data_IF_249882727614
#
_entry.id   IF_249882727614
#
_cell.length_a   1.000
_cell.length_b   1.000
_cell.length_c   1.000
_cell.angle_alpha   90.00
_cell.angle_beta   90.00
_cell.angle_gamma   90.00
#
_symmetry.space_group_name_H-M   'P 1'
#
loop_
_entity.id
_entity.type
_entity.pdbx_description
1 polymer ?
#
# COMPACT_ATOMS: atom_id res chain seq x y z
N UNK A 1 1.21 2.12 -15.45
CA UNK A 1 1.93 3.47 -16.40
C UNK A 1 2.09 2.93 -17.71
N UNK A 2 2.69 1.89 -18.42
CA UNK A 2 2.65 1.92 -20.07
C UNK A 2 1.31 2.15 -20.54
N UNK A 3 -0.07 1.88 -19.98
CA UNK A 3 -0.99 2.12 -20.61
C UNK A 3 -1.51 3.82 -20.44
N UNK A 4 -0.69 4.15 -19.66
CA UNK A 4 -0.92 5.64 -19.63
C UNK A 4 -0.30 6.60 -20.46
N UNK A 5 0.74 6.24 -20.54
CA UNK A 5 1.77 6.80 -21.89
C UNK A 5 1.04 6.39 -23.24
N UNK A 6 0.85 5.07 -23.43
CA UNK A 6 0.25 5.03 -24.69
C UNK A 6 -1.58 5.74 -24.91
N UNK A 7 -1.96 5.64 -24.23
CA UNK A 7 -3.35 6.81 -23.98
C UNK A 7 -3.43 8.08 -24.04
N UNK A 8 -1.78 8.49 -23.60
CA UNK A 8 -1.42 9.91 -23.41
C UNK A 8 -0.59 10.03 -24.73
N UNK A 9 -0.67 9.41 -25.64
CA UNK A 9 -0.11 9.42 -27.10
C UNK A 9 -0.80 9.28 -28.12
N UNK A 10 -1.82 9.01 -27.34
CA UNK A 10 -3.08 8.57 -28.69
C UNK A 10 -3.88 9.32 -28.71
N UNK A 11 -4.28 10.14 -27.01
CA UNK A 11 -4.97 11.06 -27.04
C UNK A 11 -3.94 12.84 -27.62
N UNK A 12 -3.16 12.74 -28.07
CA UNK A 12 -2.34 13.66 -28.53
C UNK A 12 -2.15 13.56 -29.82
N UNK A 13 -2.22 12.48 -30.54
CA UNK A 13 -1.90 12.41 -32.32
C UNK A 13 -3.15 11.97 -32.70
N UNK A 14 -4.20 11.40 -32.19
CA UNK A 14 -5.06 11.24 -32.53
C UNK A 14 -5.15 10.07 -33.80
N UNK A 15 -4.60 9.35 -34.02
CA UNK A 15 -3.85 8.04 -34.20
C UNK A 15 -4.63 6.75 -33.81
N UNK A 16 -5.24 5.75 -34.51
CA UNK A 16 -6.35 4.70 -34.54
C UNK A 16 -5.39 3.73 -33.57
N UNK A 17 -4.52 4.18 -32.92
CA UNK A 17 -3.43 2.62 -31.75
C UNK A 17 -1.88 3.45 -32.19
N UNK A 18 -1.29 2.60 -30.83
CA UNK A 18 -0.05 3.14 -31.00
C UNK A 18 0.91 1.75 -30.49
N UNK A 19 2.44 1.48 -31.68
CA UNK A 19 3.28 0.29 -31.25
C UNK A 19 3.87 0.56 -30.11
N UNK A 20 3.85 -0.48 -28.94
CA UNK A 20 5.01 -0.57 -27.96
C UNK A 20 5.76 -1.41 -28.61
N UNK A 21 7.02 -1.17 -28.18
CA UNK A 21 8.15 -2.23 -28.98
C UNK A 21 9.42 -2.43 -27.68
N UNK A 22 9.88 -3.29 -27.34
CA UNK A 22 10.62 -3.37 -26.11
C UNK A 22 12.20 -3.96 -26.88
N UNK A 23 13.02 -3.86 -26.83
CA UNK A 23 14.13 -4.72 -26.78
C UNK A 23 15.10 -5.04 -24.83
N UNK A 24 14.86 -6.57 -24.95
CA UNK A 24 15.01 -7.17 -24.00
C UNK A 24 16.62 -7.64 -24.30
N UNK A 25 17.38 -7.38 -23.34
CA UNK A 25 19.01 -7.92 -23.35
C UNK A 25 19.23 -7.34 -24.22
N UNK A 26 19.51 -6.70 -25.04
CA UNK A 26 19.75 -6.43 -26.46
C UNK A 26 19.65 -6.92 -27.48
N UNK A 27 19.42 -7.99 -27.85
CA UNK A 27 18.71 -8.98 -28.83
C UNK A 27 17.71 -9.31 -28.95
N UNK A 28 16.29 -9.18 -27.87
CA UNK A 28 14.93 -9.73 -28.14
C UNK A 28 14.22 -8.89 -28.29
N UNK A 29 13.96 -7.97 -29.50
CA UNK A 29 13.01 -7.51 -29.91
C UNK A 29 11.53 -7.71 -29.89
N UNK A 30 10.61 -7.21 -29.05
CA UNK A 30 9.42 -7.42 -29.02
C UNK A 30 8.40 -6.25 -29.59
N UNK A 31 7.75 -6.70 -29.80
CA UNK A 31 6.28 -5.57 -30.08
C UNK A 31 5.09 -5.94 -29.85
N UNK A 32 3.79 -4.60 -29.78
CA UNK A 32 3.07 -4.93 -29.45
C UNK A 32 1.82 -3.67 -29.87
N UNK A 33 1.07 -4.21 -31.12
CA UNK A 33 -0.04 -2.96 -31.09
C UNK A 33 -0.91 -2.77 -30.18
N UNK A 34 -1.43 -1.60 -29.61
CA UNK A 34 -2.71 -1.04 -28.77
C UNK A 34 -3.44 -0.61 -29.71
N UNK A 35 -4.95 -0.35 -29.76
CA UNK A 35 -5.50 -0.47 -30.29
C UNK A 35 -6.23 1.14 -29.48
N UNK A 36 -6.33 2.46 -30.04
CA UNK A 36 -6.80 3.44 -29.62
C UNK A 36 -8.57 2.75 -28.65
N UNK A 37 -8.59 3.67 -27.27
CA UNK A 37 -9.83 3.26 -26.52
C UNK A 37 -10.08 4.62 -25.96
N UNK A 38 -11.44 5.14 -27.06
CA UNK A 38 -11.90 6.49 -26.97
C UNK A 38 -12.31 6.29 -25.10
N UNK A 39 -12.88 5.27 -24.90
CA UNK A 39 -13.36 5.40 -23.50
C UNK A 39 -12.46 5.40 -22.20
N UNK A 40 -11.18 4.95 -22.43
CA UNK A 40 -10.23 4.82 -21.64
C UNK A 40 -9.31 6.53 -21.64
N UNK A 41 -9.15 6.96 -22.70
CA UNK A 41 -8.78 8.38 -22.86
C UNK A 41 -9.85 9.21 -22.64
N UNK A 42 -11.45 9.15 -22.93
CA UNK A 42 -11.88 10.20 -22.46
C UNK A 42 -11.78 10.46 -20.46
N UNK A 43 -11.72 9.34 -19.71
CA UNK A 43 -11.51 9.11 -18.47
C UNK A 43 -10.59 9.38 -17.87
N UNK A 44 -8.97 9.07 -18.40
CA UNK A 44 -7.79 9.99 -18.23
C UNK A 44 -7.80 11.20 -18.31
N UNK A 45 -8.73 12.09 -19.43
CA UNK A 45 -8.56 13.33 -19.80
C UNK A 45 -9.41 14.53 -18.61
N UNK A 46 -10.53 13.48 -18.08
CA UNK A 46 -11.38 14.17 -16.54
C UNK A 46 -10.56 14.27 -15.69
N UNK A 47 -10.14 12.79 -15.14
CA UNK A 47 -8.95 12.85 -14.50
C UNK A 47 -8.03 13.67 -14.19
N UNK A 48 -7.07 14.05 -15.56
CA UNK A 48 -6.33 15.01 -15.28
C UNK A 48 -6.59 16.48 -15.58
N UNK A 49 -8.29 16.69 -15.76
CA UNK A 49 -8.28 18.06 -16.00
C UNK A 49 -8.79 18.42 -14.31
N UNK A 50 -9.29 17.47 -13.81
CA UNK A 50 -9.41 17.69 -13.00
C UNK A 50 -8.52 18.00 -11.77
N UNK A 51 -7.34 17.25 -11.84
CA UNK A 51 -6.06 17.82 -11.02
C UNK A 51 -5.50 18.58 -11.43
N UNK A 52 -5.72 19.04 -12.80
CA UNK A 52 -4.90 20.27 -12.95
C UNK A 52 -5.65 21.82 -12.58
N UNK A 53 -6.94 22.16 -12.22
CA UNK A 53 -7.90 22.29 -11.45
C UNK A 53 -7.32 22.44 -10.34
N UNK A 54 -7.02 21.29 -9.72
CA UNK A 54 -6.24 21.50 -8.43
C UNK A 54 -4.99 22.30 -8.50
N UNK A 55 -4.18 21.78 -9.31
CA UNK A 55 -2.60 22.81 -9.68
C UNK A 55 -3.11 23.78 -9.47
N UNK A 56 -4.00 24.72 -10.69
CA UNK A 56 -4.30 26.09 -10.62
C UNK A 56 -4.97 26.60 -9.59
N UNK A 57 -5.48 26.09 -8.67
CA UNK A 57 -6.01 26.49 -7.43
C UNK A 57 -5.71 26.69 -6.31
N UNK A 58 -4.08 26.25 -6.16
CA UNK A 58 -3.12 25.92 -5.41
C UNK A 58 -3.84 25.27 -3.73
N UNK A 59 -4.87 24.40 -4.33
CA UNK A 59 -5.46 23.66 -3.57
C UNK A 59 -5.13 22.03 -3.49
N UNK A 60 -4.91 21.05 -2.31
CA UNK A 60 -4.27 20.00 -2.87
C UNK A 60 -5.61 19.18 -2.97
N UNK A 61 -5.47 18.28 -3.71
CA UNK A 61 -6.55 17.41 -3.48
C UNK A 61 -7.13 16.51 -2.60
N UNK A 62 -8.40 16.16 -2.25
CA UNK A 62 -8.77 15.34 -0.87
C UNK A 62 -8.10 14.41 -0.66
N UNK A 63 -8.05 13.67 0.38
CA UNK A 63 -7.40 12.77 1.29
C UNK A 63 -8.00 11.86 0.92
N UNK A 64 -7.65 10.68 0.15
CA UNK A 64 -8.22 9.22 0.34
C UNK A 64 -7.10 8.84 1.01
N UNK A 65 -7.84 7.09 1.19
CA UNK A 65 -7.38 5.80 1.50
C UNK A 65 -6.10 5.18 1.41
N UNK A 66 -5.34 6.18 0.04
CA UNK A 66 -4.00 5.75 -0.90
C UNK A 66 -2.76 5.59 0.14
N UNK A 67 -1.89 5.13 -0.20
CA UNK A 67 -0.54 4.92 0.11
C UNK A 67 0.08 5.93 -0.09
N UNK A 68 -0.78 6.98 -1.45
CA UNK A 68 0.06 7.94 -1.39
C UNK A 68 -0.61 9.39 -0.66
N UNK A 69 -1.53 9.73 -0.44
CA UNK A 69 -2.24 10.12 0.69
C UNK A 69 -1.67 10.37 2.04
N UNK A 70 -1.32 9.14 2.34
CA UNK A 70 -0.16 8.55 3.69
C UNK A 70 0.92 9.34 3.67
N UNK A 71 2.00 8.98 2.53
CA UNK A 71 3.27 9.39 2.02
C UNK A 71 3.17 11.19 2.08
N UNK A 72 2.07 11.82 1.57
CA UNK A 72 2.06 13.18 1.90
C UNK A 72 2.02 13.79 3.18
N UNK A 73 1.06 12.97 4.08
CA UNK A 73 0.81 13.50 5.22
C UNK A 73 2.02 13.41 5.84
N UNK A 74 2.97 12.46 6.11
CA UNK A 74 4.15 12.15 6.18
C UNK A 74 5.03 13.21 6.17
N UNK A 75 5.14 13.25 4.24
CA UNK A 75 6.09 14.94 4.00
C UNK A 75 5.42 15.54 4.67
N UNK A 76 4.43 15.82 4.75
CA UNK A 76 4.11 17.85 5.24
C UNK A 76 4.20 17.63 6.81
N UNK A 77 4.14 17.05 7.37
CA UNK A 77 4.00 16.20 9.07
C UNK A 77 5.14 15.88 9.54
N UNK A 78 6.56 15.67 9.34
CA UNK A 78 7.40 14.91 9.58
C UNK A 78 8.04 14.95 10.82
N UNK A 79 7.67 15.57 11.84
CA UNK A 79 7.93 15.82 12.73
C UNK A 79 6.31 16.32 14.14
N UNK A 80 6.58 15.63 14.94
CA UNK A 80 5.40 15.88 16.26
C UNK A 80 5.97 17.70 17.24
N UNK A 81 5.06 18.60 17.54
CA UNK A 81 5.28 19.19 18.61
C UNK A 81 4.99 18.56 19.83
N UNK A 82 6.26 18.41 21.14
CA UNK A 82 6.26 17.57 22.09
C UNK A 82 5.25 18.11 22.79
N UNK A 83 4.02 17.64 23.64
CA UNK A 83 3.42 17.99 24.83
C UNK A 83 2.11 19.16 23.78
N UNK A 84 2.26 18.85 22.73
CA UNK A 84 0.84 19.79 21.92
C UNK A 84 0.06 19.21 21.87
N UNK A 85 -1.19 20.05 22.61
CA UNK A 85 -2.61 19.30 21.91
C UNK A 85 -3.47 20.33 21.20
N UNK A 86 -4.55 19.85 20.06
CA UNK A 86 -5.24 20.86 19.81
C UNK A 86 -6.58 19.90 20.21
N UNK A 87 -7.93 21.03 20.03
CA UNK A 87 -9.30 20.83 19.84
C UNK A 87 -9.65 20.56 18.81
N UNK A 88 -10.23 18.90 18.56
CA UNK A 88 -10.03 18.51 16.61
C UNK A 88 -11.85 19.62 16.64
N UNK A 89 -12.20 19.55 15.62
CA UNK A 89 -13.82 20.05 14.88
C UNK A 89 -14.19 19.12 15.20
N UNK A 90 -15.76 19.41 15.71
CA UNK A 90 -16.90 18.82 15.53
C UNK A 90 -16.80 17.23 14.16
N UNK A 91 -16.45 17.50 13.00
CA UNK A 91 -16.29 16.87 12.11
C UNK A 91 -15.91 15.45 11.96
N UNK A 92 -14.79 15.57 13.06
CA UNK A 92 -13.81 14.48 13.74
C UNK A 92 -14.26 13.55 13.95
N UNK A 93 -15.77 13.74 14.76
CA UNK A 93 -16.37 12.65 15.80
C UNK A 93 -16.99 11.50 14.60
N UNK A 94 -17.70 11.94 13.33
CA UNK A 94 -17.66 11.16 12.23
C UNK A 94 -16.74 10.53 11.57
N UNK A 95 -15.51 10.89 11.16
CA UNK A 95 -14.49 10.06 11.10
C UNK A 95 -13.85 8.91 11.88
N UNK A 96 -13.91 9.38 13.26
CA UNK A 96 -13.68 8.41 14.25
C UNK A 96 -14.47 7.47 14.48
N UNK A 97 -16.18 7.20 14.40
CA UNK A 97 -16.91 6.10 14.31
C UNK A 97 -16.84 5.49 12.39
N UNK A 98 -16.28 6.05 11.85
CA UNK A 98 -16.05 5.46 10.75
C UNK A 98 -14.87 4.41 10.38
N UNK A 99 -13.59 4.95 11.53
CA UNK A 99 -12.27 4.25 11.60
C UNK A 99 -13.14 3.10 12.70
N UNK A 100 -13.73 3.19 13.46
CA UNK A 100 -14.06 2.22 14.71
C UNK A 100 -14.58 1.19 14.05
N UNK A 101 -15.81 1.76 13.33
CA UNK A 101 -16.48 0.71 12.29
C UNK A 101 -15.51 -0.22 11.10
N UNK A 102 -14.34 0.45 10.70
CA UNK A 102 -14.14 -0.87 9.76
C UNK A 102 -12.85 -0.96 10.43
N UNK A 103 -12.44 -0.93 12.07
CA UNK A 103 -11.25 -1.84 13.06
C UNK A 103 -12.06 -2.99 13.17
N UNK A 104 -13.54 -2.95 13.55
CA UNK A 104 -14.38 -4.14 13.48
C UNK A 104 -14.56 -5.47 12.92
N UNK A 105 -14.94 -4.43 12.05
CA UNK A 105 -15.63 -5.15 10.53
C UNK A 105 -13.71 -5.91 10.00
N UNK A 106 -13.07 -5.27 10.11
CA UNK A 106 -11.36 -6.01 9.95
C UNK A 106 -11.01 -7.31 10.91
N UNK A 107 -11.47 -7.14 12.19
CA UNK A 107 -11.20 -8.06 13.26
C UNK A 107 -11.75 -9.25 12.88
N UNK A 108 -13.67 -9.01 12.47
CA UNK A 108 -14.08 -10.09 11.99
C UNK A 108 -13.49 -10.63 11.12
N UNK A 109 -13.35 -10.00 10.09
CA UNK A 109 -12.78 -10.52 8.82
C UNK A 109 -11.63 -11.65 9.04
N UNK A 110 -10.62 -10.96 10.15
CA UNK A 110 -9.19 -11.73 10.77
C UNK A 110 -9.18 -12.74 11.33
N UNK A 111 -10.72 -12.93 12.02
CA UNK A 111 -11.04 -14.17 12.75
C UNK A 111 -11.13 -15.15 11.80
N UNK A 112 -13.03 -15.20 10.77
CA UNK A 112 -13.08 -15.89 10.17
C UNK A 112 -11.88 -16.34 8.67
N UNK A 113 -11.09 -15.51 8.61
CA UNK A 113 -9.57 -15.77 7.83
C UNK A 113 -9.27 -16.92 8.53
N UNK A 114 -8.60 -16.70 10.11
CA UNK A 114 -7.58 -17.58 10.96
C UNK A 114 -8.99 -18.97 11.24
N UNK A 115 -9.81 -18.84 11.46
CA UNK A 115 -10.79 -19.90 11.06
C UNK A 115 -10.66 -20.96 10.03
N UNK A 116 -10.49 -20.40 8.98
CA UNK A 116 -10.32 -21.11 7.76
C UNK A 116 -9.34 -21.63 7.69
N UNK A 117 -8.08 -20.75 7.76
CA UNK A 117 -7.06 -21.51 8.02
C UNK A 117 -6.49 -22.37 8.77
N UNK A 118 -7.17 -22.35 9.81
CA UNK A 118 -6.77 -23.17 11.27
C UNK A 118 -7.48 -24.75 10.87
N UNK A 119 -8.58 -24.76 9.67
CA UNK A 119 -9.34 -25.68 9.61
C UNK A 119 -8.66 -26.31 8.37
N UNK A 120 -7.87 -25.47 7.06
CA UNK A 120 -7.24 -26.62 6.21
C UNK A 120 -5.78 -26.62 7.13
N UNK A 121 -5.18 -26.35 7.74
CA UNK A 121 -4.15 -26.62 8.99
C UNK A 121 -4.28 -27.92 9.07
N UNK A 122 -5.67 -28.23 9.82
CA UNK A 122 -6.10 -29.76 10.69
C UNK A 122 -6.49 -30.30 9.20
N UNK A 123 -7.15 -29.99 8.46
CA UNK A 123 -7.05 -31.18 7.26
C UNK A 123 -5.64 -31.66 6.49
N UNK A 124 -4.58 -30.85 6.63
CA UNK A 124 -3.12 -30.90 5.85
C UNK A 124 -2.61 -32.09 7.03
N UNK A 125 -2.61 -32.15 8.39
CA UNK A 125 -2.01 -32.67 9.52
C UNK A 125 -0.32 -32.52 9.17
N UNK A 126 -0.03 -33.58 9.44
CA UNK A 126 1.60 -33.67 9.28
C UNK A 126 2.16 -33.29 7.77
N UNK A 127 1.03 -33.43 6.93
CA UNK A 127 1.82 -33.00 5.59
C UNK A 127 2.21 -31.49 5.35
N UNK A 128 3.25 -31.70 4.41
CA UNK A 128 3.81 -30.05 4.09
C UNK A 128 2.59 -29.65 2.77
N UNK A 129 2.05 -29.98 2.39
CA UNK A 129 1.85 -29.79 0.64
C UNK A 129 0.22 -30.39 0.69
N UNK A 130 -0.73 -29.63 0.42
CA UNK A 130 -2.52 -30.10 -0.02
C UNK A 130 -2.59 -29.83 -1.37
N UNK A 131 -3.31 -30.03 -2.46
CA UNK A 131 -4.27 -29.52 -3.56
C UNK A 131 -5.60 -30.03 -3.61
N UNK A 132 -5.87 -28.99 -3.92
CA UNK A 132 -7.31 -29.22 -4.12
C UNK A 132 -7.94 -28.39 -5.48
N UNK A 133 -8.50 -28.70 -6.54
CA UNK A 133 -8.26 -28.60 -8.02
C UNK A 133 -7.23 -27.73 -8.23
N UNK A 134 -7.40 -26.33 -8.39
CA UNK A 134 -6.65 -25.41 -9.06
C UNK A 134 -5.86 -24.91 -8.19
N UNK A 135 -5.93 -25.41 -6.73
CA UNK A 135 -4.92 -24.52 -5.41
C UNK A 135 -4.04 -25.80 -4.66
N UNK A 136 -3.03 -25.41 -4.45
CA UNK A 136 -1.97 -25.24 -3.69
C UNK A 136 -2.02 -25.47 -2.37
N UNK A 137 -2.43 -25.61 -1.23
CA UNK A 137 -1.81 -25.52 0.14
C UNK A 137 -0.83 -25.90 0.59
N UNK A 138 -0.14 -24.98 1.38
CA UNK A 138 1.72 -25.21 1.83
C UNK A 138 1.53 -24.65 3.13
N UNK A 139 2.13 -25.56 4.29
CA UNK A 139 2.26 -25.45 5.46
C UNK A 139 3.47 -25.86 6.11
N UNK A 140 4.89 -25.64 5.63
CA UNK A 140 5.77 -25.94 6.06
C UNK A 140 6.41 -25.71 7.16
N UNK A 141 7.26 -26.89 7.89
CA UNK A 141 8.71 -26.22 9.00
C UNK A 141 9.35 -25.38 8.48
N UNK A 142 9.33 -24.52 8.89
CA UNK A 142 10.69 -22.99 8.02
C UNK A 142 11.60 -22.82 9.51
N UNK A 143 12.78 -23.30 9.16
CA UNK A 143 13.90 -22.91 10.39
C UNK A 143 14.42 -21.32 10.02
N UNK A 144 14.00 -20.57 10.96
CA UNK A 144 14.72 -18.80 10.76
C UNK A 144 15.20 -18.84 11.84
N UNK A 145 16.62 -18.42 11.54
CA UNK A 145 17.48 -17.55 12.05
C UNK A 145 17.00 -15.87 13.23
N UNK A 146 16.98 -15.34 14.22
CA UNK A 146 16.67 -14.18 14.55
C UNK A 146 17.85 -13.92 15.80
N UNK A 147 18.17 -12.87 15.46
CA UNK A 147 18.98 -11.91 16.23
C UNK A 147 18.35 -11.58 17.41
N UNK A 148 18.86 -11.98 18.77
CA UNK A 148 18.81 -11.57 19.96
C UNK A 148 19.17 -10.61 20.06
N UNK A 149 18.59 -9.04 19.73
CA UNK A 149 18.64 -7.98 19.74
C UNK A 149 19.09 -7.52 21.46
N UNK A 150 18.70 -7.82 22.40
CA UNK A 150 18.05 -7.65 23.44
C UNK A 150 19.05 -7.72 24.22
N UNK A 151 19.76 -9.45 24.55
CA UNK A 151 21.26 -10.07 24.69
C UNK A 151 22.27 -9.34 24.40
N UNK A 152 22.37 -9.13 22.56
CA UNK A 152 23.32 -8.36 21.95
C UNK A 152 23.86 -6.96 22.24
N UNK A 153 22.42 -6.10 23.00
CA UNK A 153 22.46 -4.81 23.71
C UNK A 153 22.90 -4.98 24.91
N UNK A 154 22.62 -6.14 25.75
CA UNK A 154 23.37 -6.28 26.94
C UNK A 154 24.62 -6.42 27.33
N UNK A 155 25.21 -7.53 26.09
CA UNK A 155 26.37 -8.33 26.36
C UNK A 155 27.20 -7.75 25.58
N UNK A 156 27.11 -7.11 24.60
CA UNK A 156 28.23 -5.99 23.49
C UNK A 156 27.23 -4.96 23.16
N UNK A 157 27.78 -3.61 24.30
CA UNK A 157 26.27 -2.53 23.75
C UNK A 157 27.42 -1.70 22.71
N UNK A 158 28.77 -2.15 22.52
CA UNK A 158 29.48 -1.40 21.54
C UNK A 158 28.90 -1.94 20.58
N UNK A 159 29.12 -2.92 19.94
CA UNK A 159 29.00 -3.81 18.83
C UNK A 159 27.24 -3.13 18.52
N UNK A 160 26.25 -3.47 19.15
CA UNK A 160 24.78 -2.67 18.81
C UNK A 160 24.79 -1.62 18.68
N UNK A 161 25.54 -0.49 19.33
CA UNK A 161 25.42 1.00 19.09
C UNK A 161 26.02 1.53 17.42
N UNK A 162 26.82 0.36 17.24
CA UNK A 162 27.67 0.04 15.46
C UNK A 162 26.56 0.14 14.58
N UNK A 163 25.98 -0.60 14.78
CA UNK A 163 24.27 -1.22 13.80
C UNK A 163 23.26 -1.15 13.92
N UNK A 164 22.81 -0.25 15.50
CA UNK A 164 21.35 0.07 15.51
C UNK A 164 21.33 1.41 15.20
N UNK A 165 20.14 1.48 14.14
CA UNK A 165 19.91 2.53 13.60
C UNK A 165 18.39 3.25 13.98
N UNK A 166 18.52 4.60 14.34
CA UNK A 166 17.23 4.89 14.89
C UNK A 166 16.32 5.66 13.76
N UNK A 167 14.96 5.05 13.89
CA UNK A 167 14.57 5.88 12.89
C UNK A 167 12.83 6.40 13.52
N UNK A 168 12.64 7.53 12.97
CA UNK A 168 11.67 8.35 13.50
C UNK A 168 10.31 8.48 12.71
N UNK A 169 9.59 8.11 13.57
CA UNK A 169 7.95 8.25 12.41
C UNK A 169 6.96 8.37 13.64
N UNK A 170 5.89 9.24 13.15
CA UNK A 170 4.88 9.71 13.77
C UNK A 170 3.62 7.90 13.78
N UNK A 171 3.23 7.42 14.80
CA UNK A 171 2.43 6.85 15.57
C UNK A 171 1.27 7.25 15.32
N UNK A 172 0.23 6.55 14.82
CA UNK A 172 -1.27 7.20 14.74
C UNK A 172 -2.17 6.40 15.66
N UNK A 173 -2.56 6.46 17.26
CA UNK A 173 -3.55 5.77 17.70
C UNK A 173 -4.89 6.69 18.14
N UNK A 174 -5.95 6.16 18.25
CA UNK A 174 -6.91 6.34 18.87
C UNK A 174 -7.35 5.78 20.11
N UNK A 175 -7.36 6.57 21.10
CA UNK A 175 -7.86 5.76 22.56
C UNK A 175 -8.92 6.39 23.21
N UNK A 176 -9.41 5.88 24.35
CA UNK A 176 -10.55 6.72 24.86
C UNK A 176 -10.22 7.75 25.86
N UNK A 177 -10.58 8.96 25.68
CA UNK A 177 -10.41 9.89 27.06
C UNK A 177 -10.46 9.48 28.40
N UNK A 178 -9.48 8.84 29.53
CA UNK A 178 -9.72 8.60 30.94
C UNK A 178 -10.36 9.82 31.56
#
# INVERSE_FOLDING_TARGET
EVSKAVAGAETVTGYAGTYIAVLIGGNMFKWKFVERDEELISMLIELESDFWEHVQSMTPPPLDGSGASAKFLAERFPNSIAKSKIILPDSAVALIQQYDAACEQLDTFTEQKQEAENLLKQMLGDNEIGTIRDRIITWKSVAQERLDSKTLKAEHPTLYKKYANKTLYRRFSIKAAG
#
